data_IF_277380718850
#
_entry.id   IF_277380718850
#
_cell.length_a   1.000
_cell.length_b   1.000
_cell.length_c   1.000
_cell.angle_alpha   90.00
_cell.angle_beta   90.00
_cell.angle_gamma   90.00
#
_symmetry.space_group_name_H-M   'P 1'
#
loop_
_entity.id
_entity.type
_entity.pdbx_description
1 polymer ?
#
# COMPACT_ATOMS: atom_id res chain seq x y z
N UNK A 1 6.61 13.12 24.36
CA UNK A 1 5.80 13.30 23.16
C UNK A 1 4.77 14.62 23.43
N UNK A 2 4.34 15.48 22.92
CA UNK A 2 3.79 16.55 23.06
C UNK A 2 2.58 16.70 22.53
N UNK A 3 1.14 16.45 22.84
CA UNK A 3 -0.21 16.38 22.43
C UNK A 3 -0.80 17.30 22.48
N UNK A 4 -1.40 17.88 20.90
CA UNK A 4 -2.17 19.15 21.04
C UNK A 4 -3.66 19.23 21.75
N UNK A 5 -4.24 19.96 21.36
CA UNK A 5 -5.87 20.25 22.12
C UNK A 5 -6.60 19.63 20.79
N UNK A 6 -7.59 19.01 21.20
CA UNK A 6 -9.21 18.18 20.19
C UNK A 6 -9.45 19.65 19.99
N UNK A 7 -9.67 19.50 18.44
CA UNK A 7 -10.28 20.46 17.97
C UNK A 7 -11.88 19.86 17.71
N UNK A 8 -13.05 20.51 17.44
CA UNK A 8 -14.14 19.75 17.64
C UNK A 8 -14.66 20.62 16.09
N UNK A 9 -15.28 20.30 15.28
CA UNK A 9 -16.13 20.06 14.06
C UNK A 9 -15.19 21.05 13.26
N UNK A 10 -14.31 20.52 12.82
CA UNK A 10 -13.10 20.33 11.99
C UNK A 10 -13.73 19.53 10.50
N UNK A 11 -14.25 20.59 9.59
CA UNK A 11 -14.16 19.76 7.77
C UNK A 11 -13.26 18.28 7.62
N UNK A 12 -14.02 16.94 7.71
CA UNK A 12 -13.16 16.02 7.06
C UNK A 12 -12.72 16.18 5.62
N UNK A 13 -11.54 16.66 5.12
CA UNK A 13 -10.80 16.44 3.89
C UNK A 13 -11.60 15.97 2.78
N UNK A 14 -12.03 15.98 1.82
CA UNK A 14 -12.24 15.18 0.92
C UNK A 14 -11.01 14.31 0.42
N UNK A 15 -11.01 13.01 0.50
CA UNK A 15 -10.09 11.88 0.55
C UNK A 15 -10.79 11.04 -0.93
N UNK A 16 -9.07 11.76 -2.18
CA UNK A 16 -9.62 11.41 -3.06
C UNK A 16 -9.08 10.06 -2.89
N UNK A 17 -9.30 9.03 -2.89
CA UNK A 17 -8.86 7.85 -2.82
C UNK A 17 -9.02 6.74 -4.27
N UNK A 18 -7.94 7.54 -5.30
CA UNK A 18 -7.32 7.14 -6.53
C UNK A 18 -7.04 6.40 -6.71
N UNK A 19 -5.85 5.74 -5.29
CA UNK A 19 -4.94 4.37 -5.65
C UNK A 19 -6.06 3.63 -5.36
N UNK A 20 -6.32 2.66 -7.19
CA UNK A 20 -7.03 1.18 -6.85
C UNK A 20 -6.07 0.25 -7.05
N UNK A 21 -5.55 -0.52 -5.81
CA UNK A 21 -4.34 -1.54 -6.02
C UNK A 21 -5.70 -2.58 -6.56
N UNK A 22 -4.51 -3.77 -7.35
CA UNK A 22 -5.40 -5.24 -7.85
C UNK A 22 -5.73 -5.97 -7.02
N UNK A 23 -5.91 -5.89 -5.70
CA UNK A 23 -5.73 -6.76 -4.62
C UNK A 23 -7.33 -7.79 -4.55
N UNK A 24 -8.68 -7.36 -5.64
CA UNK A 24 -9.61 -7.91 -5.53
C UNK A 24 -9.12 -8.58 -6.40
N UNK A 25 -8.78 -8.57 -7.55
CA UNK A 25 -8.25 -9.23 -8.60
C UNK A 25 -7.37 -10.34 -8.84
N UNK A 26 -6.54 -10.25 -7.89
CA UNK A 26 -5.05 -11.63 -7.76
C UNK A 26 -5.65 -12.83 -7.01
N UNK A 27 -5.62 -13.73 -8.09
CA UNK A 27 -5.41 -15.22 -7.45
C UNK A 27 -4.44 -15.55 -6.87
N UNK A 28 -4.47 -16.74 -6.30
CA UNK A 28 -3.33 -17.10 -5.41
C UNK A 28 -1.83 -17.58 -6.20
N UNK A 29 -0.80 -17.31 -6.35
CA UNK A 29 0.38 -17.06 -7.17
C UNK A 29 0.54 -15.70 -7.85
N UNK A 30 -0.39 -15.37 -7.53
CA UNK A 30 0.07 -14.03 -8.77
C UNK A 30 1.15 -12.90 -7.75
N UNK A 31 1.29 -12.00 -8.54
CA UNK A 31 2.48 -11.14 -8.12
C UNK A 31 2.15 -9.92 -9.00
N UNK A 32 2.31 -9.07 -8.33
CA UNK A 32 2.27 -7.41 -9.16
C UNK A 32 3.50 -6.42 -8.49
N UNK A 33 4.28 -5.85 -9.66
CA UNK A 33 5.06 -4.80 -9.26
C UNK A 33 4.68 -3.41 -9.13
N UNK A 34 4.61 -3.08 -8.08
CA UNK A 34 4.60 -1.50 -8.58
C UNK A 34 6.13 -0.44 -8.27
N UNK A 35 6.53 -0.02 -9.35
CA UNK A 35 7.55 0.87 -9.71
C UNK A 35 7.58 1.77 -9.16
N UNK A 36 8.89 2.47 -8.44
CA UNK A 36 8.97 3.97 -7.81
C UNK A 36 8.97 5.13 -8.60
N UNK A 37 7.98 5.88 -8.55
CA UNK A 37 7.80 6.86 -9.69
C UNK A 37 8.90 7.80 -9.41
N UNK A 38 9.37 8.82 -10.66
CA UNK A 38 10.07 9.63 -11.06
C UNK A 38 10.12 10.64 -9.37
N UNK A 39 11.07 10.59 -8.83
CA UNK A 39 11.12 12.07 -7.62
C UNK A 39 10.57 11.29 -6.34
N UNK A 40 9.75 10.02 -6.72
CA UNK A 40 9.48 9.08 -5.05
C UNK A 40 10.40 8.12 -4.87
N UNK A 41 10.74 8.10 -3.33
CA UNK A 41 11.37 7.40 -2.79
C UNK A 41 10.90 6.05 -2.88
N UNK A 42 11.38 5.06 -2.20
CA UNK A 42 11.20 3.23 -2.27
C UNK A 42 10.72 3.43 -0.88
N UNK A 43 11.15 4.05 0.04
CA UNK A 43 10.39 4.01 1.49
C UNK A 43 9.10 4.90 0.94
N UNK A 44 8.59 5.66 0.60
CA UNK A 44 7.85 6.44 0.57
C UNK A 44 6.32 5.55 -0.17
N UNK A 45 7.29 4.78 -1.42
CA UNK A 45 6.62 3.67 -1.80
C UNK A 45 5.82 2.42 -1.19
N UNK A 46 6.79 2.18 -0.11
CA UNK A 46 6.30 1.10 1.13
C UNK A 46 5.70 1.48 2.30
N UNK A 47 5.46 2.53 2.36
CA UNK A 47 4.49 3.05 3.27
C UNK A 47 3.50 2.93 3.03
N UNK A 48 3.21 3.06 1.11
CA UNK A 48 1.50 3.19 0.62
C UNK A 48 1.41 1.42 0.20
N UNK A 49 2.03 0.98 -0.39
CA UNK A 49 1.88 -0.90 -0.59
C UNK A 49 1.52 -1.65 0.13
N UNK A 50 2.67 -1.24 1.25
CA UNK A 50 2.96 -2.63 2.21
C UNK A 50 1.38 -2.41 3.13
N UNK A 51 0.94 -1.13 3.65
CA UNK A 51 -0.19 -1.14 4.90
C UNK A 51 -1.71 -1.36 3.59
N UNK A 52 -1.65 -1.58 2.58
CA UNK A 52 -2.94 -1.24 2.06
C UNK A 52 -2.71 -2.88 1.68
N UNK A 53 -2.17 -3.23 0.98
CA UNK A 53 -1.94 -5.27 0.85
C UNK A 53 -2.20 -5.79 2.07
N UNK A 54 -1.80 -5.18 3.33
CA UNK A 54 -2.20 -6.26 4.43
C UNK A 54 -3.05 -5.98 4.84
N UNK A 55 -4.17 -4.54 5.42
CA UNK A 55 -5.37 -4.15 5.40
C UNK A 55 -6.12 -5.13 4.40
N UNK A 56 -6.25 -4.53 3.41
CA UNK A 56 -7.33 -5.66 2.55
C UNK A 56 -6.90 -6.94 2.95
N UNK A 57 -5.75 -7.79 3.30
CA UNK A 57 -5.95 -8.79 3.56
C UNK A 57 -6.48 -9.33 4.74
N UNK A 58 -6.14 -8.47 5.96
CA UNK A 58 -7.20 -8.32 7.36
C UNK A 58 -8.75 -8.68 7.16
N UNK A 59 -8.80 -7.84 5.91
CA UNK A 59 -10.56 -7.36 5.81
C UNK A 59 -11.48 -8.30 5.30
N UNK A 60 -10.17 -9.22 4.56
CA UNK A 60 -11.29 -9.85 3.15
C UNK A 60 -10.47 -11.67 3.53
N UNK A 61 -9.91 -11.93 4.64
CA UNK A 61 -9.18 -13.21 5.10
C UNK A 61 -8.06 -13.81 4.16
N UNK A 62 -7.31 -12.76 3.21
CA UNK A 62 -6.14 -13.09 2.50
C UNK A 62 -4.87 -12.76 3.06
N UNK A 63 -3.35 -13.58 1.97
CA UNK A 63 -2.32 -13.36 2.03
C UNK A 63 -1.96 -12.66 1.62
N UNK A 64 -0.73 -11.83 1.73
CA UNK A 64 0.06 -11.01 0.87
C UNK A 64 1.29 -10.92 1.26
N UNK A 65 2.22 -11.40 0.52
CA UNK A 65 4.07 -11.13 0.94
C UNK A 65 4.22 -10.14 0.03
N UNK A 66 4.94 -9.18 0.56
CA UNK A 66 5.72 -8.34 -0.12
C UNK A 66 7.33 -8.11 0.34
N UNK A 67 8.22 -8.10 -1.16
CA UNK A 67 9.44 -7.91 -1.52
C UNK A 67 9.39 -6.51 -1.90
N UNK A 68 11.10 -6.33 -1.47
CA UNK A 68 11.54 -4.70 -1.97
C UNK A 68 12.68 -5.11 -3.51
N UNK A 69 11.84 -5.08 -4.69
CA UNK A 69 13.21 -5.38 -5.53
C UNK A 69 13.67 -3.80 -5.91
N UNK A 70 15.34 -4.48 -6.53
CA UNK A 70 15.99 -3.20 -6.84
C UNK A 70 16.59 -3.55 -8.01
N UNK A 71 16.83 -4.24 -8.94
CA UNK A 71 17.39 -4.63 -10.26
C UNK A 71 16.33 -5.70 -10.75
N UNK A 72 16.04 -5.06 -12.57
CA UNK A 72 16.69 -4.01 -12.79
C UNK A 72 15.92 -2.94 -12.89
N UNK A 73 14.97 -2.81 -11.67
CA UNK A 73 13.95 -1.12 -11.58
C UNK A 73 13.86 -1.55 -9.79
N UNK A 74 13.71 -0.37 -9.48
CA UNK A 74 13.15 0.16 -7.87
C UNK A 74 11.98 -0.10 -7.55
N UNK A 75 11.37 -1.03 -6.75
CA UNK A 75 10.08 -1.41 -6.52
C UNK A 75 9.71 -1.99 -5.35
N UNK A 76 8.49 -2.53 -5.34
CA UNK A 76 7.85 -3.33 -4.32
C UNK A 76 6.88 -4.39 -4.96
N UNK A 77 7.52 -5.57 -4.88
CA UNK A 77 6.17 -6.58 -5.58
C UNK A 77 5.79 -7.26 -4.36
N UNK A 78 4.62 -7.48 -4.78
CA UNK A 78 3.40 -8.19 -3.74
C UNK A 78 2.92 -9.13 -4.44
N UNK A 79 2.85 -10.76 -3.87
CA UNK A 79 2.55 -11.48 -4.04
C UNK A 79 0.95 -12.07 -3.55
N UNK A 80 0.03 -12.16 -3.67
CA UNK A 80 -1.18 -13.28 -3.40
C UNK A 80 -0.40 -14.76 -3.01
N UNK A 81 -0.67 -14.97 -1.72
CA UNK A 81 -0.13 -16.33 -1.09
C UNK A 81 -1.17 -17.21 -0.79
N UNK A 82 -2.14 -16.84 -0.52
CA UNK A 82 -3.95 -17.46 0.32
C UNK A 82 -4.85 -16.55 0.36
#
# INVERSE_FOLDING_TARGET
MKIGKIEKDRPIPEVNSRIKYPWSNMDVGDSVFFRVEKGESIQQLKRKVVPSSRYYGEKTNKEFKTMTERDPEEGIRVWRVR
#
